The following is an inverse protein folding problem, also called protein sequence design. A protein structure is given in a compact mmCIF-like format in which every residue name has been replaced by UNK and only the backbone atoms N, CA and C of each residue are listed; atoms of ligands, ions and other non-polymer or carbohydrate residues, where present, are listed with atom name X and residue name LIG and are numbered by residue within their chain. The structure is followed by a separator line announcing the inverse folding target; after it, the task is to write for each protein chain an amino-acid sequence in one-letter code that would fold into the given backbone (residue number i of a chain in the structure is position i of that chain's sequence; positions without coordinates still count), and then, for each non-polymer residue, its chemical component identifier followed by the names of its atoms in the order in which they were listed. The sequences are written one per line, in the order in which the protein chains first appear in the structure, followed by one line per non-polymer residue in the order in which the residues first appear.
data_IF_795571150945
#
_entry.id   IF_795571150945
#
_cell.length_a   1.000
_cell.length_b   1.000
_cell.length_c   1.000
_cell.angle_alpha   90.00
_cell.angle_beta   90.00
_cell.angle_gamma   90.00
#
_symmetry.space_group_name_H-M   'P 1'
#
loop_
_entity.id
_entity.type
_entity.pdbx_description
1 polymer ?
#
# COMPACT_ATOMS: atom_id res chain seq x y z
N UNK A 1 25.40 6.23 -4.07
CA UNK A 1 25.46 6.11 -2.84
C UNK A 1 24.61 4.86 -2.15
N UNK A 2 25.55 4.24 -1.21
CA UNK A 2 25.26 2.66 -0.78
C UNK A 2 24.89 2.81 0.44
N UNK A 3 24.11 2.05 0.94
CA UNK A 3 22.92 1.51 2.04
C UNK A 3 23.86 2.49 3.48
N UNK A 4 25.22 1.57 3.51
CA UNK A 4 26.16 2.75 4.46
C UNK A 4 26.30 4.21 4.48
N UNK A 5 26.02 4.69 3.40
CA UNK A 5 26.24 6.18 3.21
C UNK A 5 25.25 6.68 4.01
N UNK A 6 23.48 5.96 4.14
CA UNK A 6 22.34 6.54 4.59
C UNK A 6 22.32 6.30 6.20
N UNK A 7 21.88 7.62 6.67
CA UNK A 7 21.47 7.54 8.12
C UNK A 7 19.50 7.47 8.86
N UNK A 8 19.51 6.20 8.58
CA UNK A 8 18.23 5.44 9.00
C UNK A 8 17.28 5.95 9.72
N UNK A 9 16.09 6.44 9.72
CA UNK A 9 15.27 7.26 10.68
C UNK A 9 14.24 6.10 10.94
N UNK A 10 13.38 5.41 11.47
CA UNK A 10 12.52 4.68 11.71
C UNK A 10 11.45 5.54 11.79
N UNK A 11 10.31 5.90 11.63
CA UNK A 11 9.50 7.17 12.37
C UNK A 11 7.75 6.67 11.56
N UNK A 12 6.62 6.96 12.73
CA UNK A 12 5.19 6.71 12.48
C UNK A 12 5.19 8.09 11.18
N UNK A 13 4.50 7.84 10.46
CA UNK A 13 4.02 8.71 9.01
C UNK A 13 3.75 10.20 9.36
N UNK A 14 3.22 10.45 10.83
CA UNK A 14 2.93 11.89 10.81
C UNK A 14 4.25 12.26 11.81
N UNK A 15 5.13 11.67 12.30
CA UNK A 15 6.62 12.15 12.89
C UNK A 15 7.32 12.55 11.77
N UNK A 16 7.30 11.83 11.20
CA UNK A 16 8.10 11.55 9.49
C UNK A 16 8.08 12.72 8.99
N UNK A 17 6.56 13.20 9.03
CA UNK A 17 6.17 14.23 7.91
C UNK A 17 6.70 15.60 8.58
N UNK A 18 6.98 15.78 9.90
CA UNK A 18 7.00 16.84 10.71
C UNK A 18 8.63 16.90 10.37
N UNK A 19 9.41 15.90 10.71
CA UNK A 19 10.83 15.56 10.33
C UNK A 19 11.43 16.16 9.16
N UNK A 20 10.66 15.74 8.06
CA UNK A 20 11.17 16.26 6.52
C UNK A 20 10.48 17.86 6.70
N UNK A 21 9.55 18.27 7.12
CA UNK A 21 9.05 19.99 6.88
C UNK A 21 9.98 20.48 7.75
N UNK A 22 10.62 20.35 8.82
CA UNK A 22 11.71 21.02 9.44
C UNK A 22 12.94 20.57 9.09
N UNK A 23 13.48 19.84 8.49
CA UNK A 23 14.67 19.84 7.63
C UNK A 23 15.40 18.90 8.69
N UNK A 24 14.93 17.98 9.28
CA UNK A 24 15.35 17.13 10.52
C UNK A 24 16.19 15.59 9.97
N UNK A 25 15.25 15.42 8.69
CA UNK A 25 15.49 14.29 7.39
C UNK A 25 15.75 15.19 6.11
N UNK A 26 16.97 14.67 5.44
CA UNK A 26 16.71 15.42 3.88
C UNK A 26 16.35 14.45 3.42
N UNK A 27 15.33 13.38 3.45
CA UNK A 27 14.69 12.95 2.67
C UNK A 27 13.81 11.85 3.39
N UNK A 28 12.33 11.60 2.67
CA UNK A 28 11.73 10.68 3.16
C UNK A 28 11.00 9.56 2.10
N UNK A 29 10.95 8.66 2.47
CA UNK A 29 10.40 7.19 1.78
C UNK A 29 8.65 6.86 2.53
N UNK A 30 7.76 7.47 1.41
CA UNK A 30 6.60 7.22 1.66
C UNK A 30 5.19 6.85 1.10
N UNK A 31 4.10 6.21 0.85
CA UNK A 31 3.37 6.07 0.10
C UNK A 31 1.88 7.28 0.47
N UNK A 32 1.25 7.04 -0.78
CA UNK A 32 -0.29 7.69 -0.93
C UNK A 32 -0.88 7.47 0.09
N UNK A 33 -1.83 8.37 0.98
CA UNK A 33 -1.41 10.08 0.51
C UNK A 33 -0.54 10.81 0.76
N UNK A 34 0.45 10.50 1.46
CA UNK A 34 1.36 11.22 2.48
C UNK A 34 1.82 11.86 1.65
N UNK A 35 2.64 11.13 0.25
CA UNK A 35 3.75 11.52 -1.01
C UNK A 35 2.53 12.48 -1.13
N UNK A 36 1.09 12.69 -1.64
CA UNK A 36 0.64 13.87 -2.40
C UNK A 36 0.72 14.52 -1.71
N UNK A 37 0.20 14.30 -0.41
CA UNK A 37 0.74 15.54 0.88
C UNK A 37 1.48 16.45 0.65
N UNK A 38 2.42 15.75 0.95
CA UNK A 38 4.08 16.42 0.76
C UNK A 38 4.20 17.20 -0.44
N UNK A 39 3.92 16.87 -1.59
CA UNK A 39 4.20 17.60 -3.16
C UNK A 39 3.42 18.67 -3.01
N UNK A 40 1.83 18.49 -2.18
CA UNK A 40 1.14 19.68 -2.88
C UNK A 40 1.00 20.34 -1.51
N UNK A 41 1.28 20.27 -0.14
CA UNK A 41 1.10 21.40 0.67
C UNK A 41 2.82 22.02 1.09
N UNK A 42 3.49 21.11 0.56
CA UNK A 42 4.65 21.65 1.50
C UNK A 42 5.99 21.57 0.37
N UNK A 43 5.38 21.14 -1.14
CA UNK A 43 6.80 21.63 -2.04
C UNK A 43 7.74 20.57 -1.96
N UNK A 44 7.44 19.58 -1.62
CA UNK A 44 8.06 18.22 -1.88
C UNK A 44 8.44 17.69 -3.32
N UNK A 45 9.39 17.74 -3.71
CA UNK A 45 10.26 17.11 -4.87
C UNK A 45 10.34 15.86 -4.91
N UNK A 46 9.56 14.95 -5.65
CA UNK A 46 9.51 13.62 -6.01
C UNK A 46 11.27 13.25 -6.82
N UNK A 47 12.19 12.45 -6.21
CA UNK A 47 13.00 12.36 -6.31
C UNK A 47 12.96 10.77 -7.78
N UNK A 48 12.48 9.80 -6.52
CA UNK A 48 12.28 8.79 -7.66
C UNK A 48 10.80 7.84 -6.94
N UNK A 49 10.10 7.12 -8.23
CA UNK A 49 8.60 6.58 -7.54
C UNK A 49 9.41 5.10 -7.50
N UNK A 50 8.36 4.13 -7.42
CA UNK A 50 8.72 2.77 -6.93
C UNK A 50 7.95 2.23 -8.40
N UNK A 51 8.24 2.63 -9.87
CA UNK A 51 7.83 1.96 -10.59
C UNK A 51 8.97 1.24 -11.19
N UNK A 52 8.93 0.25 -11.80
CA UNK A 52 10.59 -0.72 -11.79
C UNK A 52 10.82 -0.92 -10.76
N UNK A 53 10.53 -0.50 -9.85
CA UNK A 53 12.05 -0.48 -8.33
C UNK A 53 11.42 -1.36 -7.25
N UNK A 54 10.19 -1.54 -6.99
CA UNK A 54 9.75 -2.05 -6.08
C UNK A 54 7.96 -2.56 -6.16
N UNK A 55 7.35 -3.55 -6.54
CA UNK A 55 6.42 -3.90 -6.51
C UNK A 55 5.34 -3.74 -4.86
N UNK A 56 3.84 -2.55 -5.20
CA UNK A 56 3.34 -2.15 -4.11
C UNK A 56 1.92 -2.92 -4.11
N UNK A 57 1.85 -3.64 -3.55
CA UNK A 57 0.75 -4.82 -3.27
C UNK A 57 -0.25 -4.31 -2.64
N UNK A 58 -1.48 -4.33 -2.25
CA UNK A 58 -2.53 -4.21 -1.31
C UNK A 58 -3.08 -5.60 -0.88
N UNK A 59 -3.08 -5.85 0.11
CA UNK A 59 -4.27 -7.34 0.58
C UNK A 59 -5.40 -7.23 1.33
N UNK A 60 -5.94 -7.33 1.29
CA UNK A 60 -7.22 -8.23 1.80
C UNK A 60 -6.99 -9.12 2.72
N UNK A 61 -6.81 -9.42 3.97
CA UNK A 61 -6.95 -10.61 4.56
C UNK A 61 -7.80 -10.71 5.78
N UNK A 62 -8.18 -12.57 6.09
CA UNK A 62 -8.76 -12.84 6.73
C UNK A 62 -8.40 -13.52 7.96
N UNK A 63 -8.68 -13.95 8.70
CA UNK A 63 -8.53 -15.40 10.01
C UNK A 63 -8.38 -16.49 8.85
N UNK A 64 -7.94 -16.96 9.43
CA UNK A 64 -7.89 -18.64 9.13
C UNK A 64 -9.55 -19.35 9.08
N UNK A 65 -9.75 -19.22 10.06
CA UNK A 65 -11.22 -19.99 10.81
C UNK A 65 -12.23 -19.02 9.85
N UNK A 66 -12.14 -18.03 10.34
CA UNK A 66 -13.25 -16.70 8.93
C UNK A 66 -13.72 -17.39 7.37
N UNK A 67 -12.07 -17.43 7.08
CA UNK A 67 -11.91 -17.83 5.67
C UNK A 67 -12.37 -19.50 5.37
N UNK A 68 -12.38 -20.33 6.66
CA UNK A 68 -13.06 -22.05 6.26
C UNK A 68 -14.46 -21.75 6.44
N UNK A 69 -14.85 -20.90 7.51
CA UNK A 69 -16.20 -21.37 7.98
C UNK A 69 -17.17 -20.18 7.51
N UNK A 70 -16.16 -19.43 6.44
CA UNK A 70 -17.28 -18.09 5.84
C UNK A 70 -16.94 -17.97 4.14
N UNK A 71 -16.46 -18.88 3.18
CA UNK A 71 -15.78 -18.37 2.10
C UNK A 71 -16.76 -17.83 1.64
N UNK A 72 -18.30 -18.40 1.44
CA UNK A 72 -19.24 -17.28 0.30
C UNK A 72 -19.21 -15.72 0.99
N UNK A 73 -19.09 -15.67 2.21
CA UNK A 73 -18.65 -14.29 2.94
C UNK A 73 -17.50 -13.51 1.88
N UNK A 74 -16.30 -13.72 1.99
CA UNK A 74 -15.46 -13.86 1.88
C UNK A 74 -15.71 -13.51 -0.43
N UNK A 75 -15.82 -14.71 -0.57
CA UNK A 75 -16.04 -14.49 -2.07
C UNK A 75 -17.32 -13.07 -2.84
N UNK A 76 -18.51 -13.12 -1.77
CA UNK A 76 -19.43 -11.78 -2.10
C UNK A 76 -18.47 -10.69 -1.95
N UNK A 77 -17.79 -10.29 -0.28
CA UNK A 77 -16.81 -8.97 -0.18
C UNK A 77 -15.79 -8.58 -1.27
N UNK A 78 -14.97 -9.65 -1.96
CA UNK A 78 -14.61 -9.45 -3.26
C UNK A 78 -14.97 -9.10 -4.40
N UNK A 79 -16.01 -9.59 -4.34
CA UNK A 79 -16.90 -9.00 -5.81
C UNK A 79 -17.87 -7.67 -5.55
N UNK A 80 -17.86 -6.82 -4.29
CA UNK A 80 -18.39 -6.01 -3.77
C UNK A 80 -17.39 -4.39 -3.88
N UNK A 81 -16.26 -5.67 -3.55
CA UNK A 81 -15.00 -4.77 -3.66
C UNK A 81 -14.44 -4.22 -5.09
N UNK A 82 -14.49 -5.43 -5.95
CA UNK A 82 -14.20 -4.86 -7.45
C UNK A 82 -15.04 -4.00 -7.84
N UNK A 83 -16.45 -4.04 -7.63
CA UNK A 83 -17.34 -3.45 -7.97
C UNK A 83 -17.15 -1.77 -7.89
N UNK A 84 -16.53 -1.12 -6.62
CA UNK A 84 -16.62 -0.40 -6.07
C UNK A 84 -15.28 0.14 -6.76
N UNK A 85 -13.90 -0.77 -7.16
CA UNK A 85 -12.80 -0.27 -7.22
C UNK A 85 -13.12 0.35 -8.98
N UNK A 86 -14.14 -0.64 -9.44
CA UNK A 86 -14.17 -0.10 -11.33
C UNK A 86 -15.17 1.06 -10.86
N UNK A 87 -15.64 1.26 -10.10
CA UNK A 87 -16.35 2.47 -10.21
C UNK A 87 -15.60 3.72 -9.40
N UNK A 88 -14.93 3.92 -8.80
CA UNK A 88 -13.61 4.58 -8.22
C UNK A 88 -12.91 5.17 -9.71
N UNK A 89 -12.27 3.93 -9.99
CA UNK A 89 -11.25 4.03 -11.13
C UNK A 89 -11.90 4.87 -12.29
N UNK A 90 -13.27 4.92 -12.36
CA UNK A 90 -13.81 5.94 -13.37
C UNK A 90 -14.48 7.27 -12.43
N UNK A 91 -14.61 7.27 -11.32
CA UNK A 91 -15.42 8.37 -11.17
C UNK A 91 -14.29 9.33 -9.35
N UNK A 92 -13.23 9.32 -10.25
CA UNK A 92 -11.90 9.99 -8.95
C UNK A 92 -12.27 11.20 -8.37
N UNK A 93 -12.77 11.89 -8.82
CA UNK A 93 -13.42 13.12 -8.13
C UNK A 93 -14.68 13.15 -7.17
N UNK A 94 -15.48 12.70 -7.29
CA UNK A 94 -16.63 11.78 -6.68
C UNK A 94 -15.80 10.90 -5.45
N UNK A 95 -15.26 10.64 -5.62
CA UNK A 95 -14.34 9.62 -4.74
C UNK A 95 -13.26 10.43 -3.82
N UNK A 96 -12.66 11.14 -4.31
CA UNK A 96 -11.97 11.85 -3.50
C UNK A 96 -12.66 13.09 -2.40
N UNK A 97 -14.01 13.54 -2.71
CA UNK A 97 -14.73 13.92 -2.08
C UNK A 97 -15.37 13.29 -0.89
N UNK A 98 -15.36 12.03 -1.16
CA UNK A 98 -15.89 10.82 -0.10
C UNK A 98 -14.06 11.11 1.15
N UNK A 99 -13.41 10.40 0.61
CA UNK A 99 -12.37 9.97 1.14
C UNK A 99 -11.73 11.08 2.28
N UNK A 100 -11.36 12.02 1.17
CA UNK A 100 -10.53 13.13 1.63
C UNK A 100 -10.77 14.06 3.02
N UNK A 101 -11.70 14.30 3.39
CA UNK A 101 -12.35 14.55 4.59
C UNK A 101 -11.86 13.50 5.67
N UNK A 102 -12.12 12.32 5.70
CA UNK A 102 -11.87 11.15 6.11
C UNK A 102 -10.55 11.27 6.41
N UNK A 103 -9.44 11.32 5.30
CA UNK A 103 -7.91 11.03 5.89
C UNK A 103 -7.55 12.86 6.29
N UNK A 104 -8.31 13.88 6.23
CA UNK A 104 -7.77 15.21 6.47
C UNK A 104 -7.24 16.03 5.35
N UNK A 105 -7.36 15.47 4.22
CA UNK A 105 -6.68 16.33 3.01
C UNK A 105 -8.18 16.79 1.73
N UNK A 106 -7.50 17.78 1.31
CA UNK A 106 -8.49 18.43 0.30
C UNK A 106 -8.60 17.73 -1.01
N UNK A 107 -10.35 18.14 -1.71
CA UNK A 107 -10.32 16.88 -2.60
C UNK A 107 -9.37 16.76 -3.56
N UNK A 108 -8.58 17.59 -3.79
CA UNK A 108 -7.65 17.64 -5.29
C UNK A 108 -6.49 16.82 -5.03
N UNK A 109 -5.76 17.03 -3.51
CA UNK A 109 -4.86 16.16 -2.94
C UNK A 109 -5.49 14.91 -3.01
N UNK A 110 -6.58 14.26 -2.52
CA UNK A 110 -7.32 13.09 -2.65
C UNK A 110 -7.21 12.32 -3.55
N UNK A 111 -8.15 13.50 -5.24
CA UNK A 111 -8.06 13.02 -6.33
C UNK A 111 -6.85 12.67 -6.80
N UNK A 112 -5.88 13.23 -6.42
CA UNK A 112 -4.76 12.67 -7.09
C UNK A 112 -4.06 11.19 -6.77
N UNK A 113 -3.94 11.72 -5.06
CA UNK A 113 -3.66 10.54 -4.44
C UNK A 113 -4.23 9.25 -5.01
N UNK A 114 -5.81 9.40 -4.73
CA UNK A 114 -6.42 8.32 -5.74
C UNK A 114 -6.10 7.89 -7.14
N UNK A 115 -6.06 8.92 -7.90
CA UNK A 115 -5.07 8.41 -9.09
C UNK A 115 -3.79 7.79 -9.33
N UNK A 116 -3.30 7.89 -8.36
CA UNK A 116 -2.07 6.59 -8.40
C UNK A 116 -2.07 5.02 -7.99
N UNK A 117 -2.98 4.94 -7.60
CA UNK A 117 -3.58 3.68 -7.30
C UNK A 117 -4.20 2.76 -8.78
N UNK A 118 -3.78 1.51 -8.70
CA UNK A 118 -4.38 0.38 -9.77
C UNK A 118 -5.37 -0.23 -8.69
N UNK A 119 -6.72 -0.21 -9.71
CA UNK A 119 -7.75 -1.00 -9.16
C UNK A 119 -7.93 -2.45 -9.41
N UNK A 120 -9.06 -2.86 -9.37
CA UNK A 120 -9.40 -4.15 -9.25
C UNK A 120 -8.66 -5.79 -8.63
N UNK A 121 -9.34 -5.47 -7.46
CA UNK A 121 -9.33 -6.74 -6.49
C UNK A 121 -9.15 -8.09 -7.49
N UNK A 122 -8.33 -9.10 -7.26
CA UNK A 122 -8.13 -10.44 -7.59
C UNK A 122 -7.84 -11.18 -6.56
N UNK A 123 -7.75 -12.52 -6.83
CA UNK A 123 -7.37 -13.43 -6.17
C UNK A 123 -5.74 -13.48 -6.38
N UNK A 124 -5.49 -13.85 -5.46
CA UNK A 124 -3.85 -13.83 -5.79
C UNK A 124 -3.48 -14.56 -6.87
N UNK A 125 -2.16 -14.20 -8.15
CA UNK A 125 -1.67 -15.07 -9.08
C UNK A 125 -0.72 -15.64 -8.37
N UNK A 126 -0.05 -16.98 -9.44
CA UNK A 126 1.43 -17.48 -8.95
C UNK A 126 2.49 -16.47 -9.05
N UNK A 127 2.54 -15.26 -9.76
CA UNK A 127 3.44 -14.27 -10.31
C UNK A 127 3.36 -13.45 -8.97
N UNK A 128 2.09 -13.37 -8.03
CA UNK A 128 2.13 -12.36 -7.15
C UNK A 128 2.92 -12.94 -5.78
N UNK A 129 2.05 -14.55 -5.99
CA UNK A 129 3.12 -15.38 -5.01
C UNK A 129 4.59 -15.25 -4.77
N UNK A 130 4.98 -15.28 -5.65
CA UNK A 130 6.19 -15.12 -5.98
C UNK A 130 6.88 -13.92 -5.58
N UNK A 131 6.73 -12.97 -5.98
CA UNK A 131 7.44 -11.41 -5.91
C UNK A 131 6.67 -11.66 -4.46
N UNK A 132 5.60 -11.49 -3.72
CA UNK A 132 5.58 -11.40 -2.11
C UNK A 132 6.59 -12.57 -1.26
N UNK A 133 6.86 -13.87 -1.72
CA UNK A 133 7.79 -14.49 -1.22
C UNK A 133 9.24 -14.31 -1.08
N UNK A 134 10.01 -13.46 -2.70
CA UNK A 134 11.17 -12.59 -2.54
C UNK A 134 11.12 -11.34 -1.50
N UNK A 135 10.38 -10.79 -1.13
CA UNK A 135 9.99 -9.89 -0.56
C UNK A 135 9.88 -10.65 1.26
N UNK A 136 9.11 -11.24 1.53
CA UNK A 136 9.22 -12.47 2.57
C UNK A 136 11.08 -12.65 2.80
N UNK A 137 11.52 -13.36 2.03
CA UNK A 137 12.93 -13.63 2.19
C UNK A 137 14.06 -12.82 2.24
N UNK A 138 13.48 -11.64 1.77
CA UNK A 138 14.36 -10.39 1.80
C UNK A 138 14.13 -9.48 3.21
N UNK A 139 12.98 -9.75 4.13
CA UNK A 139 12.91 -9.11 5.35
C UNK A 139 13.13 -10.19 6.28
N UNK A 140 13.47 -11.99 5.99
CA UNK A 140 13.96 -12.84 7.04
C UNK A 140 15.79 -12.68 6.76
N UNK A 141 16.04 -12.36 5.54
CA UNK A 141 17.92 -12.31 5.66
C UNK A 141 18.31 -10.93 6.03
N UNK A 142 17.54 -9.78 5.88
CA UNK A 142 17.53 -8.68 6.86
C UNK A 142 17.75 -8.63 8.32
N UNK A 143 16.94 -9.91 8.72
CA UNK A 143 16.32 -9.77 10.39
C UNK A 143 15.46 -9.38 10.55
N UNK A 144 14.56 -9.07 10.17
CA UNK A 144 13.31 -7.86 10.23
C UNK A 144 12.42 -8.44 10.18
N UNK A 145 12.23 -10.11 9.77
CA UNK A 145 11.54 -10.69 11.16
C UNK A 145 11.93 -12.14 11.31
N UNK A 146 11.52 -12.68 12.39
CA UNK A 146 12.08 -13.41 13.70
C UNK A 146 11.92 -15.11 12.79
N UNK A 147 11.52 -15.25 11.66
CA UNK A 147 11.31 -16.14 10.99
C UNK A 147 11.14 -16.41 9.67
N UNK A 148 11.72 -17.26 8.22
CA UNK A 148 11.13 -17.40 7.55
C UNK A 148 9.56 -17.88 7.29
N UNK A 149 8.85 -17.53 6.32
CA UNK A 149 7.15 -17.76 6.09
C UNK A 149 7.35 -17.73 4.53
N UNK A 150 6.01 -18.86 4.53
CA UNK A 150 5.71 -19.28 3.36
C UNK A 150 4.33 -18.99 2.59
N UNK A 151 4.37 -17.79 2.25
CA UNK A 151 3.34 -16.93 1.46
C UNK A 151 2.57 -18.13 0.68
N UNK A 152 2.43 -19.06 0.10
CA UNK A 152 2.10 -19.64 -0.24
C UNK A 152 0.94 -20.61 0.53
N UNK A 153 1.41 -20.60 1.62
CA UNK A 153 0.40 -21.76 2.61
C UNK A 153 -0.52 -20.77 3.19
N UNK A 154 -0.45 -19.79 2.98
CA UNK A 154 -1.51 -18.83 3.40
C UNK A 154 -2.11 -18.10 2.79
N UNK A 155 -2.28 -18.27 1.29
CA UNK A 155 -3.29 -17.65 0.53
C UNK A 155 -4.54 -18.71 0.58
N UNK A 156 -5.46 -17.97 0.26
CA UNK A 156 -6.97 -18.46 0.36
C UNK A 156 -7.05 -18.57 -1.06
N UNK A 157 -7.66 -19.77 -1.13
CA UNK A 157 -8.28 -20.50 -2.35
C UNK A 157 -9.74 -20.81 -2.24
N UNK A 158 -11.08 -20.26 -2.55
CA UNK A 158 -12.29 -20.24 -2.78
C UNK A 158 -12.33 -21.80 -2.75
N UNK A 159 -13.46 -22.47 -2.26
CA UNK A 159 -13.73 -23.82 -2.72
C UNK A 159 -14.66 -23.28 -4.08
N UNK A 160 -14.16 -24.19 -5.16
CA UNK A 160 -15.17 -24.39 -5.93
C UNK A 160 -16.61 -24.97 -6.13
#
# INVERSE_FOLDING_TARGET
LKYGDIQLSFLKPSDARAAFETGAVDAWVIWDPYSSAAVAQVGARVLVDGVGAADNYNFYIATKPYSEHHPDVLTLALEEIRINDRWIESHLKESAAIVGPQVGLPDDVAETALGHYAYGAQLLTGDVVVKQQKMADAFSDLELIPKKVSIDSVVWHPAH
#
